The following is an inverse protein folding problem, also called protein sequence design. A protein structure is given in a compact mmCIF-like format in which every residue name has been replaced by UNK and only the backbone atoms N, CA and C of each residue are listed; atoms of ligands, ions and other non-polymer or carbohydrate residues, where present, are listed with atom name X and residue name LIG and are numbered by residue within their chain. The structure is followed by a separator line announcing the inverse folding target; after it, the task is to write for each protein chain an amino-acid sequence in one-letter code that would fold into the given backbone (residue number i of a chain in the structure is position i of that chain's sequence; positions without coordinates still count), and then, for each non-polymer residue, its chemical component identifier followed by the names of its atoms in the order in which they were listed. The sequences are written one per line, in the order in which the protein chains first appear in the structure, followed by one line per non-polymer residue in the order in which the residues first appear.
data_IF_954715578579
#
_entry.id   IF_954715578579
#
_cell.length_a   1.000
_cell.length_b   1.000
_cell.length_c   1.000
_cell.angle_alpha   90.00
_cell.angle_beta   90.00
_cell.angle_gamma   90.00
#
_symmetry.space_group_name_H-M   'P 1'
#
loop_
_entity.id
_entity.type
_entity.pdbx_description
1 polymer ?
#
# COMPACT_ATOMS: atom_id res chain seq x y z
N UNK A 1 6.65 -29.14 1.99
CA UNK A 1 7.89 -28.69 2.23
C UNK A 1 9.24 -29.09 0.99
N UNK A 2 8.90 -30.11 0.65
CA UNK A 2 9.99 -30.44 -0.62
C UNK A 2 10.14 -30.30 -2.09
N UNK A 3 8.92 -29.81 -2.50
CA UNK A 3 8.55 -28.84 -4.01
C UNK A 3 9.33 -27.08 -4.01
N UNK A 4 9.45 -26.55 -2.76
CA UNK A 4 9.70 -25.20 -2.92
C UNK A 4 11.19 -25.52 -3.13
N UNK A 5 12.15 -26.13 -2.82
CA UNK A 5 13.18 -26.38 -2.69
C UNK A 5 14.11 -26.45 -4.31
N UNK A 6 13.28 -27.76 -4.93
CA UNK A 6 13.56 -28.07 -6.34
C UNK A 6 13.01 -27.06 -7.32
N UNK A 7 11.29 -25.97 -7.44
CA UNK A 7 11.26 -25.11 -8.09
C UNK A 7 12.52 -23.95 -7.96
N UNK A 8 12.81 -23.55 -6.57
CA UNK A 8 14.22 -22.66 -6.59
C UNK A 8 15.19 -22.88 -6.91
N UNK A 9 15.74 -24.09 -6.64
CA UNK A 9 16.85 -24.57 -7.97
C UNK A 9 16.96 -25.13 -9.23
N UNK A 10 15.68 -25.13 -9.74
CA UNK A 10 15.38 -25.05 -10.93
C UNK A 10 16.04 -23.83 -11.55
N UNK A 11 14.45 -23.05 -10.86
CA UNK A 11 14.87 -21.82 -11.36
C UNK A 11 16.12 -20.73 -11.21
N UNK A 12 17.31 -21.55 -10.42
CA UNK A 12 18.30 -20.86 -10.16
C UNK A 12 19.07 -21.35 -11.67
N UNK A 13 19.06 -22.90 -11.76
CA UNK A 13 19.90 -23.50 -12.98
C UNK A 13 19.37 -23.01 -14.13
N UNK A 14 17.69 -22.74 -14.63
CA UNK A 14 17.54 -21.76 -15.66
C UNK A 14 18.16 -20.48 -15.70
N UNK A 15 18.20 -20.25 -14.62
CA UNK A 15 18.58 -18.47 -14.62
C UNK A 15 20.14 -18.59 -14.86
N UNK A 16 21.45 -19.33 -14.60
CA UNK A 16 22.16 -19.46 -15.06
C UNK A 16 22.58 -19.80 -15.79
N UNK A 17 22.14 -20.62 -16.83
CA UNK A 17 22.06 -20.91 -18.27
C UNK A 17 21.84 -20.10 -19.17
N UNK A 18 21.11 -19.12 -18.72
CA UNK A 18 20.38 -18.10 -19.49
C UNK A 18 20.92 -16.47 -19.45
N UNK A 19 21.89 -16.40 -18.44
CA UNK A 19 22.24 -14.91 -18.32
C UNK A 19 23.74 -15.07 -17.57
N UNK A 20 24.65 -14.30 -18.35
CA UNK A 20 26.07 -14.48 -17.27
C UNK A 20 25.73 -14.19 -15.53
N UNK A 21 27.11 -14.59 -15.15
CA UNK A 21 26.77 -14.79 -13.63
C UNK A 21 26.43 -13.04 -13.04
N UNK A 22 26.90 -12.38 -13.64
CA UNK A 22 27.21 -11.31 -13.14
C UNK A 22 25.72 -10.38 -13.18
N UNK A 23 24.60 -10.73 -14.22
CA UNK A 23 23.82 -10.17 -14.41
C UNK A 23 22.30 -11.59 -13.62
N UNK A 24 22.72 -12.53 -13.71
CA UNK A 24 21.97 -13.39 -12.96
C UNK A 24 22.02 -12.96 -10.84
N UNK A 25 23.25 -12.17 -10.67
CA UNK A 25 23.26 -12.05 -9.38
C UNK A 25 22.68 -10.73 -9.36
N UNK A 26 22.09 -9.68 -10.47
CA UNK A 26 21.77 -8.60 -10.26
C UNK A 26 19.94 -8.99 -10.45
N UNK A 27 19.78 -9.74 -11.05
CA UNK A 27 18.47 -9.71 -11.31
C UNK A 27 17.72 -10.39 -9.95
N UNK A 28 18.57 -11.49 -9.53
CA UNK A 28 18.27 -11.97 -8.14
C UNK A 28 18.40 -11.27 -6.97
N UNK A 29 19.25 -10.10 -6.54
CA UNK A 29 19.07 -9.12 -6.13
C UNK A 29 17.65 -8.23 -6.15
N UNK A 30 17.49 -7.59 -7.29
CA UNK A 30 16.24 -7.24 -8.08
C UNK A 30 14.70 -7.65 -7.00
N UNK A 31 14.71 -8.92 -7.67
CA UNK A 31 13.28 -9.74 -6.83
C UNK A 31 13.44 -9.74 -5.95
N UNK A 32 14.39 -10.05 -4.98
CA UNK A 32 14.42 -10.18 -3.82
C UNK A 32 13.65 -8.76 -3.41
N UNK A 33 14.37 -7.24 -3.52
CA UNK A 33 14.29 -6.25 -2.75
C UNK A 33 12.93 -5.94 -3.58
N UNK A 34 12.49 -6.52 -4.64
CA UNK A 34 11.07 -6.16 -4.98
C UNK A 34 10.20 -7.23 -4.46
N UNK A 35 10.54 -8.22 -3.89
CA UNK A 35 9.18 -8.70 -2.88
C UNK A 35 9.66 -8.53 -1.34
N UNK A 36 11.21 -7.78 -1.32
CA UNK A 36 10.40 -7.36 0.16
C UNK A 36 9.79 -6.52 0.07
N UNK A 37 9.63 -5.36 -0.93
CA UNK A 37 8.80 -4.21 -1.02
C UNK A 37 7.53 -3.85 -0.75
N UNK A 38 7.16 -5.36 -1.77
CA UNK A 38 5.52 -5.73 -1.95
C UNK A 38 5.22 -6.54 -0.29
N UNK A 39 6.07 -7.55 0.05
CA UNK A 39 5.25 -7.81 1.09
C UNK A 39 5.38 -7.06 3.00
N UNK A 40 6.22 -5.97 2.79
CA UNK A 40 6.11 -4.75 3.65
C UNK A 40 5.28 -3.82 3.74
N UNK A 41 5.09 -3.81 2.35
CA UNK A 41 3.95 -2.51 2.17
C UNK A 41 2.68 -3.28 2.69
N UNK A 42 2.32 -4.85 2.00
CA UNK A 42 1.29 -5.53 2.69
C UNK A 42 1.11 -5.44 4.10
N UNK A 43 1.96 -5.78 4.85
CA UNK A 43 2.31 -5.71 6.65
C UNK A 43 1.87 -4.32 7.24
N UNK A 44 2.37 -3.29 6.34
CA UNK A 44 2.44 -2.24 6.55
C UNK A 44 1.09 -1.52 6.81
N UNK A 45 0.21 -2.11 5.93
CA UNK A 45 -1.18 -2.07 5.10
C UNK A 45 -1.67 -2.10 6.18
N UNK A 46 -2.04 -3.84 6.62
CA UNK A 46 -3.03 -4.72 6.97
C UNK A 46 -3.11 -3.77 8.84
N UNK A 47 -1.64 -3.59 9.41
CA UNK A 47 -1.80 -2.88 10.36
C UNK A 47 -2.42 -1.53 10.76
N UNK A 48 -1.80 -0.46 9.77
CA UNK A 48 -2.74 0.93 9.27
C UNK A 48 -4.62 0.75 9.78
N UNK A 49 -5.00 -0.26 8.61
CA UNK A 49 -5.99 -0.62 8.51
C UNK A 49 -7.01 -1.32 9.93
N UNK A 50 -5.78 -2.33 10.54
CA UNK A 50 -5.97 -2.25 12.20
C UNK A 50 -6.62 -1.14 13.36
N UNK A 51 -5.43 -0.42 12.92
CA UNK A 51 -5.25 0.31 13.65
C UNK A 51 -6.30 1.68 13.35
N UNK A 52 -6.63 2.47 12.10
CA UNK A 52 -7.79 2.93 11.93
C UNK A 52 -9.45 2.81 12.18
N UNK A 53 -9.41 1.05 12.12
CA UNK A 53 -10.53 0.26 12.38
C UNK A 53 -11.00 0.18 13.73
N UNK A 54 -9.85 -0.09 14.57
CA UNK A 54 -9.73 0.38 16.15
C UNK A 54 -10.42 2.09 16.58
N UNK A 55 -9.38 2.59 16.26
CA UNK A 55 -9.49 4.12 15.93
C UNK A 55 -10.88 4.62 15.84
N UNK A 56 -11.47 4.16 14.81
CA UNK A 56 -12.53 4.67 13.92
C UNK A 56 -13.93 4.29 15.18
N UNK A 57 -13.87 2.78 15.30
CA UNK A 57 -14.87 2.48 16.51
C UNK A 57 -14.81 2.60 17.47
N UNK A 58 -13.74 3.00 18.47
CA UNK A 58 -13.80 3.86 19.61
C UNK A 58 -14.24 5.46 19.18
N UNK A 59 -14.07 6.02 18.13
CA UNK A 59 -14.22 7.71 17.98
C UNK A 59 -16.14 7.50 17.59
N UNK A 60 -16.22 6.21 16.87
CA UNK A 60 -17.64 6.31 16.73
C UNK A 60 -18.57 5.75 18.13
N UNK A 61 -18.04 5.17 18.76
CA UNK A 61 -18.61 4.71 20.10
C UNK A 61 -18.91 5.68 21.00
N UNK A 62 -17.86 6.57 20.97
CA UNK A 62 -18.70 7.50 21.78
C UNK A 62 -19.45 8.63 21.65
N UNK A 63 -19.57 8.66 20.40
CA UNK A 63 -20.54 9.48 19.61
C UNK A 63 -22.01 8.55 19.82
N UNK A 64 -22.17 7.90 20.02
CA UNK A 64 -23.37 6.91 20.45
C UNK A 64 -23.70 6.20 18.68
N UNK A 65 -22.97 6.09 17.70
CA UNK A 65 -23.42 5.71 16.57
C UNK A 65 -23.47 3.99 16.83
N UNK A 66 -24.84 4.17 16.10
CA UNK A 66 -25.28 2.28 16.04
C UNK A 66 -24.56 1.58 15.16
N UNK A 67 -24.02 0.46 15.53
CA UNK A 67 -23.04 -0.15 14.63
C UNK A 67 -21.71 -0.07 14.74
N UNK A 68 -21.42 1.17 15.67
CA UNK A 68 -19.95 1.58 15.58
C UNK A 68 -18.65 0.38 14.87
N UNK A 69 -18.49 -0.47 16.08
CA UNK A 69 -17.69 -1.35 16.13
C UNK A 69 -17.80 -1.65 14.25
N UNK A 70 -18.88 -2.26 13.89
CA UNK A 70 -18.97 -2.57 12.75
C UNK A 70 -18.66 -1.74 11.53
N UNK A 71 -18.68 -0.68 11.60
CA UNK A 71 -18.68 0.40 10.87
C UNK A 71 -16.79 0.65 10.60
N UNK A 72 -16.25 0.75 11.63
CA UNK A 72 -14.61 0.64 12.47
C UNK A 72 -13.98 -0.27 11.95
N UNK A 73 -14.79 -1.20 11.89
CA UNK A 73 -14.15 -2.16 11.09
C UNK A 73 -14.04 -2.66 9.10
N UNK A 74 -15.56 -2.28 9.09
CA UNK A 74 -15.69 -1.60 7.50
C UNK A 74 -14.33 -0.68 7.08
N UNK A 75 -14.14 0.44 8.00
CA UNK A 75 -13.31 1.19 7.24
C UNK A 75 -11.69 1.06 8.04
N UNK A 76 -11.49 0.05 8.42
CA UNK A 76 -10.16 -0.38 8.84
C UNK A 76 -10.07 -1.18 7.41
N UNK A 77 -10.72 -2.20 6.96
CA UNK A 77 -10.86 -3.16 5.86
C UNK A 77 -10.66 -2.44 4.65
N UNK A 78 -11.36 -1.06 4.42
CA UNK A 78 -10.98 -0.88 3.00
C UNK A 78 -9.90 0.54 3.08
N UNK A 79 -9.39 0.80 4.41
CA UNK A 79 -7.98 1.42 4.41
C UNK A 79 -7.03 0.57 3.39
N UNK A 80 -7.31 -0.59 3.65
CA UNK A 80 -6.24 -1.39 2.59
C UNK A 80 -6.06 -0.79 1.37
N UNK A 81 -6.84 -0.22 0.84
CA UNK A 81 -6.83 0.72 -0.38
C UNK A 81 -6.31 2.28 -0.72
N UNK A 82 -5.13 2.75 -0.66
CA UNK A 82 -5.08 3.92 -0.13
C UNK A 82 -6.43 5.08 -1.12
N UNK A 83 -6.51 6.19 -0.30
CA UNK A 83 -7.95 6.87 -0.74
C UNK A 83 -9.01 6.60 -1.58
N UNK A 84 -9.25 5.49 -2.09
CA UNK A 84 -10.47 4.64 -3.02
C UNK A 84 -11.27 4.24 -1.82
N UNK A 85 -10.44 3.41 -0.58
CA UNK A 85 -11.22 2.28 0.15
C UNK A 85 -11.85 3.41 1.10
N UNK A 86 -10.86 4.61 1.53
CA UNK A 86 -11.39 5.27 2.52
C UNK A 86 -12.85 6.39 2.65
N UNK A 87 -12.54 6.71 0.87
CA UNK A 87 -14.19 7.20 0.77
C UNK A 87 -14.81 6.52 0.39
N UNK A 88 -14.98 4.85 -0.38
CA UNK A 88 -16.06 4.00 -0.22
C UNK A 88 -16.67 3.28 1.37
N UNK A 89 -15.35 4.04 2.07
CA UNK A 89 -15.66 2.82 3.88
C UNK A 89 -16.50 4.47 4.06
N UNK A 90 -16.22 5.38 4.09
CA UNK A 90 -16.72 6.98 4.72
C UNK A 90 -18.27 7.15 4.07
N UNK A 91 -18.60 6.81 2.55
CA UNK A 91 -19.36 6.88 2.30
C UNK A 91 -20.64 5.98 2.44
N UNK A 92 -20.15 4.74 2.96
CA UNK A 92 -21.45 3.85 3.46
C UNK A 92 -21.55 3.81 4.67
N UNK A 93 -20.81 4.52 5.62
CA UNK A 93 -20.85 4.65 6.97
C UNK A 93 -21.98 5.83 7.64
N UNK A 94 -21.57 6.90 6.47
CA UNK A 94 -22.57 8.17 6.78
C UNK A 94 -24.04 7.58 5.97
N UNK A 95 -24.11 6.86 5.43
CA UNK A 95 -25.34 6.26 4.89
C UNK A 95 -26.12 5.66 6.09
N UNK A 96 -25.19 4.68 6.20
CA UNK A 96 -25.27 3.44 7.51
C UNK A 96 -26.42 4.94 8.49
N UNK A 97 -25.55 5.45 9.35
CA UNK A 97 -25.79 6.63 10.40
C UNK A 97 -26.82 7.47 10.16
N UNK A 98 -26.78 7.43 8.74
CA UNK A 98 -27.90 8.55 8.19
C UNK A 98 -29.65 7.91 8.60
N UNK A 99 -29.47 6.87 8.22
CA UNK A 99 -30.95 6.05 8.22
C UNK A 99 -30.99 5.11 10.27
N UNK A 100 -29.68 5.44 10.40
CA UNK A 100 -30.01 4.47 12.05
C UNK A 100 -29.65 5.62 12.99
N UNK A 101 -29.47 6.65 12.98
CA UNK A 101 -29.18 7.76 13.94
C UNK A 101 -29.41 9.73 13.55
N UNK A 102 -30.01 9.61 12.32
CA UNK A 102 -30.41 10.57 11.72
C UNK A 102 -29.30 11.33 11.11
N UNK A 103 -29.52 12.80 10.47
CA UNK A 103 -28.45 13.32 10.24
C UNK A 103 -27.67 14.45 10.35
N UNK A 104 -28.15 14.69 11.83
CA UNK A 104 -27.24 15.51 13.03
C UNK A 104 -25.78 14.33 13.46
N UNK A 105 -26.40 12.68 13.53
CA UNK A 105 -25.11 11.96 13.70
C UNK A 105 -24.19 11.54 12.73
N UNK A 106 -25.39 11.56 11.72
CA UNK A 106 -24.57 11.19 10.39
C UNK A 106 -23.39 12.23 10.53
N UNK A 107 -23.21 13.58 9.80
CA UNK A 107 -22.90 14.71 10.12
C UNK A 107 -21.76 14.85 10.94
N UNK A 108 -21.74 14.35 12.16
CA UNK A 108 -20.40 14.81 13.37
C UNK A 108 -19.85 13.11 13.31
N UNK A 109 -20.30 11.84 13.08
CA UNK A 109 -19.51 11.17 12.81
C UNK A 109 -18.59 11.39 11.14
N UNK A 110 -18.98 11.11 10.29
CA UNK A 110 -18.76 11.99 9.23
C UNK A 110 -17.35 13.02 9.73
N UNK A 111 -17.61 14.38 10.19
CA UNK A 111 -16.37 15.28 10.59
C UNK A 111 -15.12 13.92 11.35
N UNK A 112 -16.05 13.52 12.49
CA UNK A 112 -14.85 12.67 13.13
C UNK A 112 -13.86 11.68 12.10
N UNK A 113 -14.67 10.88 11.34
CA UNK A 113 -13.50 10.62 10.35
C UNK A 113 -13.09 10.67 9.51
N UNK A 114 -13.33 12.40 9.19
CA UNK A 114 -12.59 12.84 8.00
C UNK A 114 -11.94 13.06 8.68
N UNK A 115 -11.71 14.02 10.15
CA UNK A 115 -10.08 14.32 11.14
C UNK A 115 -9.54 13.24 11.29
N UNK A 116 -10.09 11.82 11.43
CA UNK A 116 -9.03 10.64 11.68
C UNK A 116 -8.95 9.79 10.66
N UNK A 117 -9.19 10.51 9.42
CA UNK A 117 -8.16 10.04 8.11
C UNK A 117 -6.99 11.14 7.80
N UNK A 118 -7.74 12.58 8.30
CA UNK A 118 -6.12 13.60 8.16
C UNK A 118 -4.73 13.09 9.04
N UNK A 119 -5.37 12.34 10.54
CA UNK A 119 -4.71 11.93 11.34
C UNK A 119 -3.93 10.81 10.70
N UNK A 120 -4.31 9.74 9.83
CA UNK A 120 -3.94 9.38 9.60
C UNK A 120 -2.76 9.00 8.22
N UNK A 121 -3.63 9.95 7.40
CA UNK A 121 -2.61 10.14 6.16
C UNK A 121 -1.31 11.21 6.36
N UNK A 122 -1.26 11.93 7.38
CA UNK A 122 -0.26 13.04 7.89
C UNK A 122 0.61 12.08 8.90
N UNK A 123 0.33 11.23 9.70
CA UNK A 123 1.02 10.52 10.98
C UNK A 123 0.86 9.29 10.83
N UNK A 124 -0.03 8.96 10.67
CA UNK A 124 0.29 7.09 11.03
C UNK A 124 0.72 6.41 10.22
N UNK A 125 0.10 6.86 8.93
CA UNK A 125 0.44 5.78 7.61
C UNK A 125 1.83 6.43 7.55
N UNK A 126 2.19 7.67 7.44
CA UNK A 126 4.06 7.53 7.26
C UNK A 126 5.02 7.13 8.26
N UNK A 127 4.41 7.31 9.57
CA UNK A 127 4.89 6.80 10.63
C UNK A 127 5.45 4.71 10.40
N UNK A 128 3.90 4.11 9.85
CA UNK A 128 4.11 2.74 9.57
C UNK A 128 4.94 2.14 8.33
N UNK A 129 4.41 2.99 7.12
CA UNK A 129 5.59 2.62 5.94
C UNK A 129 6.93 3.04 6.01
N UNK A 130 7.12 4.13 6.93
CA UNK A 130 8.62 4.59 7.03
C UNK A 130 9.38 5.90 5.46
N UNK A 131 10.36 6.13 5.69
CA UNK A 131 10.76 7.49 4.36
C UNK A 131 10.63 6.19 3.30
N UNK A 132 10.61 5.02 2.60
CA UNK A 132 11.00 4.15 1.98
C UNK A 132 10.17 4.10 0.39
N UNK A 133 9.02 4.09 0.46
CA UNK A 133 8.14 4.71 -0.08
C UNK A 133 7.45 5.97 -0.13
N UNK A 134 8.52 7.04 -0.63
CA UNK A 134 7.58 8.38 -1.26
C UNK A 134 7.62 8.87 -2.36
N UNK A 135 5.91 7.92 -2.82
CA UNK A 135 5.59 8.26 -3.32
C UNK A 135 4.53 9.25 -3.81
N UNK A 136 4.71 9.80 -4.72
CA UNK A 136 4.10 10.87 -5.26
C UNK A 136 2.25 10.78 -4.66
N UNK A 137 1.23 11.73 -3.75
CA UNK A 137 -0.10 11.13 -4.07
C UNK A 137 -0.68 10.81 -5.48
N UNK A 138 -0.24 11.83 -6.34
CA UNK A 138 -1.22 11.59 -7.87
C UNK A 138 -0.50 10.51 -8.19
N UNK A 139 1.10 9.63 -8.20
CA UNK A 139 0.89 8.85 -8.98
C UNK A 139 0.17 7.33 -8.43
N UNK A 140 0.29 7.94 -7.15
CA UNK A 140 -0.58 6.42 -6.18
C UNK A 140 -2.00 6.61 -6.39
N UNK A 141 -2.75 7.72 -6.94
CA UNK A 141 -4.18 7.75 -7.37
C UNK A 141 -4.15 6.88 -9.19
N UNK A 142 -3.06 7.85 -9.92
CA UNK A 142 -3.14 7.13 -10.84
C UNK A 142 -3.00 5.84 -11.24
N UNK A 143 -2.09 5.33 -10.27
CA UNK A 143 -2.00 4.05 -10.10
C UNK A 143 -2.96 3.13 -10.02
N UNK A 144 -3.45 3.78 -8.99
CA UNK A 144 -4.90 2.37 -8.16
C UNK A 144 -5.92 2.81 -9.15
N UNK A 145 -6.12 3.96 -9.73
CA UNK A 145 -7.12 3.95 -11.36
C UNK A 145 -6.81 3.16 -12.31
N UNK A 146 -5.70 3.01 -12.14
CA UNK A 146 -5.47 1.59 -14.07
C UNK A 146 -5.20 0.60 -12.75
N UNK A 147 -4.79 -0.01 -12.33
CA UNK A 147 -5.12 -1.04 -11.64
C UNK A 147 -6.04 -1.60 -11.39
N UNK A 148 -6.82 -0.82 -10.62
CA UNK A 148 -8.79 -0.90 -10.85
C UNK A 148 -9.23 -1.19 -12.10
N UNK A 149 -9.15 -0.51 -13.01
CA UNK A 149 -9.71 -0.88 -14.31
C UNK A 149 -9.18 -2.43 -14.70
N UNK A 150 -8.11 -2.83 -15.03
CA UNK A 150 -7.31 -4.15 -15.72
C UNK A 150 -8.02 -5.06 -14.29
N UNK A 151 -7.59 -4.74 -13.09
CA UNK A 151 -7.68 -6.11 -11.95
C UNK A 151 -8.43 -6.02 -11.07
N UNK A 152 -9.41 -5.03 -10.90
CA UNK A 152 -10.76 -4.73 -9.91
C UNK A 152 -9.88 -4.33 -8.81
N UNK A 153 -10.57 -4.42 -7.27
CA UNK A 153 -10.30 -4.80 -6.13
C UNK A 153 -8.49 -4.75 -5.50
N UNK A 154 -7.76 -6.36 -6.31
CA UNK A 154 -6.49 -6.65 -6.49
C UNK A 154 -5.92 -6.10 -7.12
N UNK A 155 -6.56 -5.69 -8.06
CA UNK A 155 -5.23 -4.37 -9.06
C UNK A 155 -5.22 -3.07 -7.86
N UNK A 156 -6.08 -2.34 -7.64
CA UNK A 156 -6.09 -1.56 -6.96
C UNK A 156 -4.90 -1.11 -5.62
N UNK A 157 -5.29 -2.84 -4.91
CA UNK A 157 -4.36 -2.62 -3.75
C UNK A 157 -2.90 -2.81 -4.24
N UNK A 158 -2.29 -4.00 -4.85
CA UNK A 158 -1.56 -4.07 -5.72
C UNK A 158 -0.69 -3.15 -6.43
N UNK A 159 -1.06 -2.03 -7.51
CA UNK A 159 -0.92 -0.94 -7.85
C UNK A 159 0.51 0.03 -7.34
N UNK A 160 0.11 0.04 -5.61
CA UNK A 160 1.14 0.84 -4.88
C UNK A 160 2.80 0.14 -4.76
N UNK A 161 2.55 -0.94 -4.31
CA UNK A 161 3.81 -1.87 -4.10
C UNK A 161 4.16 -1.91 -5.84
N UNK A 162 3.86 -2.28 -6.58
CA UNK A 162 4.26 -2.40 -7.82
C UNK A 162 5.13 -0.94 -8.69
N UNK A 163 3.94 0.42 -8.33
CA UNK A 163 4.32 1.30 -8.42
C UNK A 163 5.69 1.52 -7.70
N UNK A 164 5.88 1.58 -6.53
CA UNK A 164 7.07 1.33 -5.88
C UNK A 164 8.36 1.07 -5.97
N UNK A 165 8.21 -0.42 -6.68
CA UNK A 165 8.85 -1.28 -6.76
C UNK A 165 9.79 -0.98 -8.42
N UNK A 166 9.06 -0.13 -9.33
CA UNK A 166 9.26 0.20 -10.60
C UNK A 166 10.08 1.89 -10.05
N UNK A 167 9.68 2.50 -9.27
CA UNK A 167 10.35 3.59 -8.57
C UNK A 167 11.90 3.65 -8.45
N UNK A 168 11.76 2.18 -7.48
CA UNK A 168 13.22 1.86 -6.94
C UNK A 168 14.08 1.37 -7.97
N UNK A 169 13.55 0.72 -8.55
CA UNK A 169 14.25 0.06 -10.14
C UNK A 169 14.75 1.13 -10.71
N UNK A 170 13.80 2.05 -11.32
CA UNK A 170 14.58 3.54 -12.12
C UNK A 170 15.43 4.17 -11.10
N UNK A 171 15.27 4.46 -9.92
CA UNK A 171 16.35 5.06 -9.04
C UNK A 171 18.15 4.54 -9.16
N UNK A 172 17.46 2.67 -9.27
CA UNK A 172 18.90 2.13 -8.97
C UNK A 172 19.49 2.45 -10.22
N UNK A 173 18.69 2.27 -11.39
CA UNK A 173 19.05 2.24 -13.07
C UNK A 173 20.31 3.74 -12.79
N UNK A 174 18.94 4.87 -12.86
CA UNK A 174 19.76 5.89 -13.19
C UNK A 174 21.47 6.18 -12.02
N UNK A 175 21.45 5.67 -11.00
CA UNK A 175 22.26 5.55 -10.03
C UNK A 175 23.86 4.85 -11.03
N UNK A 176 23.41 3.58 -11.25
CA UNK A 176 24.30 2.90 -11.93
C UNK A 176 25.36 3.48 -13.07
N UNK A 177 24.25 4.25 -13.98
CA UNK A 177 24.70 4.90 -15.23
C UNK A 177 25.26 6.16 -14.32
N UNK A 178 24.93 6.87 -13.50
CA UNK A 178 25.64 8.06 -12.81
C UNK A 178 27.07 7.53 -12.41
N UNK A 179 27.46 6.77 -11.96
CA UNK A 179 28.59 5.90 -11.09
C UNK A 179 29.31 5.21 -12.89
N UNK A 180 29.25 4.89 -14.05
CA UNK A 180 29.95 4.62 -14.99
C UNK A 180 30.08 5.99 -15.48
N UNK A 181 29.61 6.79 -15.86
CA UNK A 181 29.97 8.68 -16.27
C UNK A 181 30.85 9.19 -15.58
N UNK A 182 30.85 9.18 -14.35
CA UNK A 182 31.75 9.55 -13.31
C UNK A 182 33.19 8.85 -13.37
N UNK A 183 33.13 7.54 -13.52
CA UNK A 183 34.45 6.78 -14.09
C UNK A 183 35.02 6.77 -15.29
N UNK A 184 34.36 7.22 -16.05
CA UNK A 184 34.86 7.69 -17.39
C UNK A 184 35.83 9.19 -17.61
N UNK A 185 34.87 9.82 -16.76
CA UNK A 185 35.59 11.47 -16.80
C UNK A 185 36.76 11.15 -15.56
N UNK A 186 37.11 10.41 -15.00
CA UNK A 186 38.86 10.46 -14.40
C UNK A 186 39.34 9.79 -14.85
N UNK A 187 39.47 9.12 -16.29
CA UNK A 187 40.37 8.48 -16.75
C UNK A 187 40.88 9.89 -17.89
#
# INVERSE_FOLDING_TARGET
MLERGNIKNFLKKAGQAVLDEQAYTKVSEYFKKSNWILLDFIYCQIIDGIIIGILASIAMSIIGVKYSVLLGMFIGLFNIIPYFGAIIAITVAILITLFTGGWEQALLMAAIVIILQQIDANIINPKILGEGLKISPILIIFAVTIGGEFFGVLGMFLSVPIVAIIKVLIIDFIEFKNKNKKAQQNI
#
